data_IF_540463499493
#
_entry.id   IF_540463499493
#
_cell.length_a   1.000
_cell.length_b   1.000
_cell.length_c   1.000
_cell.angle_alpha   90.00
_cell.angle_beta   90.00
_cell.angle_gamma   90.00
#
_symmetry.space_group_name_H-M   'P 1'
#
loop_
_entity.id
_entity.type
_entity.pdbx_description
1 polymer ?
#
# COMPACT_ATOMS: atom_id res chain seq x y z
N UNK A 1 19.28 -7.95 -75.06
CA UNK A 1 18.55 -6.46 -74.77
C UNK A 1 17.67 -6.77 -73.54
N UNK A 2 18.23 -6.98 -72.29
CA UNK A 2 17.67 -7.52 -71.06
C UNK A 2 16.32 -5.88 -70.81
N UNK A 3 15.27 -6.32 -70.74
CA UNK A 3 14.46 -5.39 -70.57
C UNK A 3 14.46 -5.00 -68.70
N UNK A 4 14.93 -3.62 -68.14
CA UNK A 4 15.47 -3.23 -67.07
C UNK A 4 13.38 -2.96 -67.13
N UNK A 5 12.63 -4.17 -66.39
CA UNK A 5 11.25 -3.41 -65.84
C UNK A 5 11.54 -3.03 -64.47
N UNK A 6 10.57 -1.32 -65.09
CA UNK A 6 10.60 -0.64 -63.79
C UNK A 6 10.49 -1.25 -62.97
N UNK A 7 10.64 -0.88 -61.51
CA UNK A 7 10.05 -1.57 -60.17
C UNK A 7 8.34 -1.18 -60.16
N UNK A 8 7.90 -2.20 -60.27
CA UNK A 8 6.22 -1.80 -59.88
C UNK A 8 5.92 -1.47 -58.80
N UNK A 9 5.42 -0.26 -58.49
CA UNK A 9 5.09 -0.03 -57.27
C UNK A 9 4.00 -0.65 -56.46
N UNK A 10 3.96 -1.25 -55.64
CA UNK A 10 3.11 -1.80 -54.48
C UNK A 10 1.54 -1.45 -54.44
N UNK A 11 1.08 -2.27 -54.96
CA UNK A 11 -0.43 -1.83 -55.12
C UNK A 11 -0.98 -1.58 -53.27
N UNK A 12 -2.08 -0.91 -52.95
CA UNK A 12 -1.93 -0.34 -51.54
C UNK A 12 -2.32 -1.98 -50.46
N UNK A 13 -2.62 -2.86 -51.63
CA UNK A 13 -3.09 -4.45 -50.36
C UNK A 13 -1.90 -4.92 -50.37
N UNK A 14 -0.80 -4.32 -51.72
CA UNK A 14 0.47 -5.21 -50.76
C UNK A 14 1.63 -3.93 -49.74
N UNK A 15 1.43 -2.95 -50.39
CA UNK A 15 1.77 -2.02 -49.33
C UNK A 15 1.36 -2.42 -47.60
N UNK A 16 0.27 -2.56 -47.76
CA UNK A 16 0.01 -3.01 -45.98
C UNK A 16 0.63 -5.01 -45.65
N UNK A 17 0.48 -5.57 -46.30
CA UNK A 17 1.15 -6.65 -46.30
C UNK A 17 2.99 -7.08 -46.23
N UNK A 18 3.45 -5.72 -46.86
CA UNK A 18 4.90 -5.36 -46.79
C UNK A 18 5.23 -4.69 -45.01
N UNK A 19 4.47 -4.06 -44.75
CA UNK A 19 4.24 -3.36 -43.72
C UNK A 19 4.08 -4.36 -42.35
N UNK A 20 3.24 -4.91 -42.74
CA UNK A 20 2.46 -6.09 -41.31
C UNK A 20 3.87 -7.07 -41.32
N UNK A 21 4.40 -7.71 -42.64
CA UNK A 21 5.49 -8.75 -42.26
C UNK A 21 6.71 -7.75 -41.50
N UNK A 22 6.90 -6.32 -42.34
CA UNK A 22 8.50 -5.76 -41.91
C UNK A 22 8.08 -5.98 -40.16
N UNK A 23 6.74 -5.09 -39.65
CA UNK A 23 6.23 -5.00 -38.40
C UNK A 23 6.42 -5.89 -37.26
N UNK A 24 6.52 -7.23 -38.14
CA UNK A 24 6.71 -8.62 -37.09
C UNK A 24 8.29 -8.95 -37.04
N UNK A 25 8.83 -8.76 -38.14
CA UNK A 25 10.08 -8.70 -38.18
C UNK A 25 11.32 -7.40 -37.73
N UNK A 26 10.36 -6.76 -37.31
CA UNK A 26 11.28 -5.13 -36.80
C UNK A 26 11.56 -5.21 -35.33
N UNK A 27 12.35 -4.58 -35.45
CA UNK A 27 13.14 -4.50 -34.28
C UNK A 27 12.62 -4.17 -33.06
N UNK A 28 11.20 -3.76 -33.04
CA UNK A 28 10.47 -3.40 -31.73
C UNK A 28 9.77 -4.97 -31.08
N UNK A 29 9.67 -5.84 -32.41
CA UNK A 29 8.42 -6.92 -32.07
C UNK A 29 9.40 -8.20 -31.77
N UNK A 30 10.21 -8.37 -32.98
CA UNK A 30 11.20 -9.38 -33.36
C UNK A 30 11.53 -10.15 -31.92
N UNK A 31 12.07 -8.96 -31.18
CA UNK A 31 12.59 -9.62 -29.45
C UNK A 31 12.32 -9.90 -28.31
N UNK A 32 10.40 -9.27 -28.65
CA UNK A 32 9.85 -9.76 -27.79
C UNK A 32 8.68 -10.94 -28.13
N UNK A 33 8.91 -11.32 -29.42
CA UNK A 33 8.11 -12.51 -30.02
C UNK A 33 8.56 -13.42 -30.16
N UNK A 34 7.89 -14.65 -28.67
CA UNK A 34 8.65 -15.73 -28.36
C UNK A 34 8.40 -16.58 -29.69
N UNK A 35 7.10 -16.71 -30.51
CA UNK A 35 6.58 -17.81 -31.54
C UNK A 35 7.68 -17.05 -32.41
N UNK A 36 7.97 -16.32 -33.33
CA UNK A 36 8.64 -15.63 -34.52
C UNK A 36 10.21 -15.88 -34.00
N UNK A 37 10.34 -15.45 -32.96
CA UNK A 37 11.80 -16.42 -32.43
C UNK A 37 12.24 -18.04 -32.35
N UNK A 38 10.87 -18.58 -32.28
CA UNK A 38 11.30 -19.99 -32.17
C UNK A 38 11.72 -20.73 -33.38
N UNK A 39 10.69 -19.68 -34.16
CA UNK A 39 10.33 -20.75 -36.01
C UNK A 39 12.10 -19.75 -36.60
N UNK A 40 12.28 -18.65 -36.49
CA UNK A 40 13.72 -18.42 -36.91
C UNK A 40 15.20 -19.49 -36.59
N UNK A 41 14.78 -19.69 -35.41
CA UNK A 41 15.75 -20.87 -35.00
C UNK A 41 15.89 -21.99 -36.03
N UNK A 42 14.70 -22.67 -36.22
CA UNK A 42 14.38 -23.80 -36.61
C UNK A 42 15.26 -24.15 -37.84
N UNK A 43 14.85 -22.71 -38.41
CA UNK A 43 15.48 -23.23 -40.87
C UNK A 43 16.58 -21.75 -41.02
N UNK A 44 17.19 -21.21 -40.27
CA UNK A 44 18.38 -20.77 -40.67
C UNK A 44 17.75 -19.47 -40.90
N UNK A 45 17.10 -18.89 -40.18
CA UNK A 45 16.21 -17.36 -40.19
C UNK A 45 14.60 -17.57 -41.26
N UNK A 46 14.79 -18.47 -42.18
CA UNK A 46 13.69 -18.68 -42.78
C UNK A 46 12.48 -19.17 -41.71
N UNK A 47 11.39 -18.47 -42.80
CA UNK A 47 10.19 -18.98 -41.85
C UNK A 47 8.99 -19.34 -42.94
N UNK A 48 8.53 -20.04 -43.16
CA UNK A 48 7.35 -20.16 -44.05
C UNK A 48 6.42 -19.45 -44.04
N UNK A 49 5.75 -18.74 -45.50
CA UNK A 49 4.57 -17.99 -45.45
C UNK A 49 3.55 -18.61 -44.98
N UNK A 50 3.64 -19.80 -45.30
CA UNK A 50 2.16 -20.83 -44.47
C UNK A 50 2.18 -20.22 -43.22
N UNK A 51 3.21 -20.22 -42.28
CA UNK A 51 3.03 -19.97 -40.83
C UNK A 51 2.73 -18.42 -40.49
N UNK A 52 3.09 -17.58 -41.17
CA UNK A 52 2.51 -16.24 -41.73
C UNK A 52 0.83 -16.21 -41.86
N UNK A 53 1.14 -16.96 -42.42
CA UNK A 53 -0.92 -16.57 -42.87
C UNK A 53 -1.78 -17.19 -41.70
N UNK A 54 -0.92 -17.29 -40.61
CA UNK A 54 -1.46 -17.93 -38.90
C UNK A 54 -1.66 -16.58 -38.04
N UNK A 55 -1.07 -15.70 -38.59
CA UNK A 55 -1.06 -14.22 -38.02
C UNK A 55 -2.23 -13.83 -37.77
N UNK A 56 -3.24 -12.64 -37.00
CA UNK A 56 -4.57 -12.87 -37.25
C UNK A 56 -4.44 -10.91 -38.59
N UNK A 57 -3.59 -10.31 -38.25
CA UNK A 57 -3.26 -9.19 -38.90
C UNK A 57 -3.21 -9.14 -40.51
N UNK A 58 -2.25 -10.75 -41.07
CA UNK A 58 -1.56 -10.26 -41.75
C UNK A 58 -2.58 -11.44 -42.80
N UNK A 59 -3.54 -12.25 -42.35
CA UNK A 59 -4.60 -13.24 -42.72
C UNK A 59 -5.58 -12.30 -42.91
N UNK A 60 -6.03 -11.52 -42.20
CA UNK A 60 -7.18 -10.49 -42.90
C UNK A 60 -6.72 -9.57 -43.84
N UNK A 61 -5.17 -9.35 -44.26
CA UNK A 61 -5.06 -9.21 -45.67
C UNK A 61 -5.45 -10.09 -46.80
N UNK A 62 -4.66 -10.90 -46.48
CA UNK A 62 -4.29 -12.27 -47.14
C UNK A 62 -3.51 -13.63 -46.71
N UNK A 63 -4.37 -14.37 -47.34
CA UNK A 63 -3.68 -16.06 -47.23
C UNK A 63 -3.22 -17.05 -48.12
N UNK A 64 -3.31 -16.19 -49.46
CA UNK A 64 -2.25 -16.57 -50.51
C UNK A 64 -0.77 -15.89 -50.60
N UNK A 65 0.00 -17.61 -50.45
CA UNK A 65 1.59 -17.30 -50.45
C UNK A 65 1.68 -16.65 -51.89
N UNK A 66 1.37 -16.76 -52.83
CA UNK A 66 1.62 -16.05 -54.29
C UNK A 66 1.49 -14.70 -54.29
N UNK A 67 0.72 -14.12 -53.35
CA UNK A 67 0.48 -12.90 -53.12
C UNK A 67 1.11 -12.10 -52.19
N UNK A 68 1.66 -12.94 -51.03
CA UNK A 68 2.22 -12.42 -50.06
C UNK A 68 4.24 -12.33 -50.36
N UNK A 69 4.55 -13.46 -51.12
CA UNK A 69 5.66 -13.13 -51.82
C UNK A 69 5.55 -12.33 -52.96
N UNK A 70 4.91 -11.94 -53.47
CA UNK A 70 5.53 -10.87 -54.68
C UNK A 70 5.02 -9.57 -53.85
N UNK A 71 4.30 -9.48 -52.80
CA UNK A 71 4.83 -8.42 -52.13
C UNK A 71 5.89 -7.85 -51.83
N UNK A 72 6.09 -9.11 -50.96
CA UNK A 72 7.58 -9.10 -50.27
C UNK A 72 9.09 -8.56 -51.37
N UNK A 73 8.45 -9.34 -52.57
CA UNK A 73 9.84 -8.95 -53.67
C UNK A 73 9.51 -7.66 -53.78
N UNK A 74 8.22 -6.57 -54.08
CA UNK A 74 8.32 -4.81 -54.14
C UNK A 74 8.49 -4.45 -52.64
N UNK A 75 9.47 -5.02 -52.02
CA UNK A 75 9.52 -4.17 -50.60
C UNK A 75 10.93 -3.29 -50.99
N UNK A 76 10.32 -1.83 -50.91
CA UNK A 76 11.46 -1.08 -50.89
C UNK A 76 12.42 -1.01 -49.55
N UNK A 77 12.21 -1.95 -48.97
CA UNK A 77 13.08 -2.49 -47.25
C UNK A 77 14.00 -3.04 -47.39
N UNK A 78 15.55 -3.18 -47.26
CA UNK A 78 16.44 -4.43 -47.07
C UNK A 78 16.07 -4.98 -45.81
N UNK A 79 15.16 -5.06 -45.03
CA UNK A 79 15.18 -5.98 -43.82
C UNK A 79 14.87 -7.18 -44.06
N UNK A 80 13.87 -7.64 -45.47
CA UNK A 80 13.43 -9.34 -45.61
C UNK A 80 13.86 -9.60 -46.71
N UNK A 81 13.71 -10.78 -47.01
CA UNK A 81 14.35 -11.63 -48.06
C UNK A 81 13.56 -12.71 -48.23
N UNK A 82 13.18 -13.26 -49.62
CA UNK A 82 11.98 -14.19 -50.10
C UNK A 82 13.05 -15.58 -50.60
N UNK A 83 12.78 -16.84 -50.54
CA UNK A 83 12.83 -18.01 -51.20
C UNK A 83 13.00 -17.65 -52.37
N UNK A 84 13.91 -18.05 -52.83
CA UNK A 84 13.77 -18.29 -54.64
C UNK A 84 12.52 -19.00 -54.70
N UNK A 85 11.91 -19.90 -54.65
CA UNK A 85 11.03 -20.51 -54.19
C UNK A 85 9.12 -19.82 -54.18
N UNK A 86 9.71 -18.90 -53.68
CA UNK A 86 9.02 -18.09 -52.88
C UNK A 86 7.87 -18.20 -51.85
N UNK A 87 8.27 -19.47 -50.95
CA UNK A 87 7.60 -20.36 -49.84
C UNK A 87 8.13 -19.77 -48.75
N UNK A 88 9.16 -19.14 -48.30
CA UNK A 88 9.73 -18.61 -47.11
C UNK A 88 9.93 -17.07 -47.02
N UNK A 89 9.93 -16.77 -45.58
CA UNK A 89 10.73 -15.35 -45.82
C UNK A 89 11.82 -15.13 -44.64
N UNK A 90 12.95 -14.38 -44.98
CA UNK A 90 13.42 -14.57 -43.27
C UNK A 90 14.02 -12.61 -43.53
N UNK A 91 14.11 -12.44 -42.06
CA UNK A 91 14.71 -11.25 -41.64
C UNK A 91 16.26 -10.92 -42.48
N UNK A 92 16.66 -10.25 -42.83
CA UNK A 92 18.22 -10.42 -43.57
C UNK A 92 19.30 -10.36 -42.59
N UNK A 93 20.47 -11.27 -42.30
CA UNK A 93 21.21 -11.45 -42.04
C UNK A 93 22.46 -10.04 -41.70
N UNK A 94 22.22 -9.24 -43.03
CA UNK A 94 23.06 -7.92 -42.39
C UNK A 94 22.00 -6.95 -41.56
N UNK A 95 20.57 -7.05 -41.39
CA UNK A 95 20.20 -6.63 -40.02
C UNK A 95 19.92 -7.81 -39.13
N UNK A 96 20.49 -7.88 -38.21
CA UNK A 96 20.47 -9.09 -37.04
C UNK A 96 19.62 -8.46 -35.61
N UNK A 97 18.83 -9.09 -35.50
CA UNK A 97 18.15 -9.28 -33.88
C UNK A 97 18.43 -8.33 -33.39
N UNK A 98 17.99 -7.45 -32.78
CA UNK A 98 18.76 -6.48 -31.89
C UNK A 98 18.58 -7.20 -30.75
N UNK A 99 19.51 -6.78 -29.50
CA UNK A 99 19.43 -7.04 -28.10
C UNK A 99 18.21 -6.34 -27.28
N UNK A 100 17.66 -6.66 -26.57
CA UNK A 100 17.28 -6.20 -25.39
C UNK A 100 17.73 -5.62 -24.00
N UNK A 101 18.42 -4.64 -24.42
CA UNK A 101 19.45 -4.20 -23.66
C UNK A 101 19.05 -2.72 -22.83
N UNK A 102 19.68 -2.26 -21.63
CA UNK A 102 19.07 -1.28 -21.19
C UNK A 102 19.34 0.02 -21.87
N UNK A 103 20.02 0.51 -22.83
CA UNK A 103 20.45 1.33 -23.16
C UNK A 103 19.68 1.46 -24.44
N UNK A 104 18.95 0.55 -25.43
CA UNK A 104 18.11 0.21 -26.50
C UNK A 104 16.61 0.48 -25.87
N UNK A 105 16.52 0.43 -24.19
CA UNK A 105 15.47 0.91 -23.80
C UNK A 105 15.38 2.08 -24.19
N UNK A 106 16.39 2.66 -23.35
CA UNK A 106 16.46 4.31 -23.19
C UNK A 106 16.19 4.92 -24.57
N UNK A 107 16.91 4.23 -25.73
CA UNK A 107 16.90 5.45 -26.80
C UNK A 107 15.24 4.87 -27.41
N UNK A 108 14.67 3.81 -27.18
CA UNK A 108 13.10 3.15 -27.79
C UNK A 108 12.20 4.70 -26.85
N UNK A 109 13.00 4.92 -25.21
CA UNK A 109 12.11 5.76 -24.29
C UNK A 109 11.89 7.23 -25.05
N UNK A 110 13.19 7.41 -25.56
CA UNK A 110 13.28 8.89 -25.97
C UNK A 110 12.77 9.13 -27.17
N UNK A 111 12.57 8.33 -27.79
CA UNK A 111 11.70 8.30 -29.44
C UNK A 111 10.00 7.56 -29.29
N UNK A 112 9.64 7.40 -27.88
CA UNK A 112 8.26 7.52 -27.57
C UNK A 112 7.29 8.37 -27.18
N UNK A 113 5.77 8.43 -27.54
CA UNK A 113 4.97 9.01 -26.83
C UNK A 113 4.19 8.44 -26.35
N UNK A 114 3.24 9.40 -26.12
CA UNK A 114 1.69 8.91 -25.10
C UNK A 114 0.94 9.30 -25.79
N UNK A 115 -0.12 8.94 -26.14
CA UNK A 115 -1.50 10.26 -26.26
C UNK A 115 -2.64 9.18 -26.00
N UNK A 116 -3.45 10.55 -25.42
CA UNK A 116 -4.99 9.95 -25.12
C UNK A 116 -5.91 10.67 -25.26
N UNK A 117 -6.83 10.40 -25.40
CA UNK A 117 -8.48 11.25 -26.06
C UNK A 117 -8.65 10.06 -27.32
N UNK A 118 -8.53 9.12 -27.84
CA UNK A 118 -8.97 8.45 -28.96
C UNK A 118 -10.51 7.61 -28.56
N UNK A 119 -11.23 7.75 -29.51
CA UNK A 119 -12.28 6.93 -29.38
C UNK A 119 -12.76 5.73 -29.03
N UNK A 120 -13.46 4.85 -28.18
CA UNK A 120 -13.40 3.40 -27.49
C UNK A 120 -13.42 2.51 -28.49
N UNK A 121 -13.76 2.80 -29.59
CA UNK A 121 -14.34 2.16 -30.89
C UNK A 121 -13.21 2.63 -32.13
N UNK A 122 -12.15 3.51 -31.35
CA UNK A 122 -11.20 3.40 -32.84
C UNK A 122 -9.88 2.05 -33.55
N UNK A 123 -10.52 1.95 -34.61
CA UNK A 123 -9.51 0.83 -35.52
C UNK A 123 -8.20 1.32 -35.17
N UNK A 124 -7.53 0.37 -35.18
CA UNK A 124 -6.36 0.57 -35.02
C UNK A 124 -5.46 0.86 -36.91
N UNK A 125 -6.13 0.89 -37.35
CA UNK A 125 -5.41 1.64 -38.89
C UNK A 125 -5.68 3.18 -38.73
N UNK A 126 -6.83 3.57 -38.95
CA UNK A 126 -6.95 5.63 -38.59
C UNK A 126 -6.17 5.49 -37.83
N UNK A 127 -5.45 4.92 -36.55
CA UNK A 127 -4.94 5.31 -35.56
C UNK A 127 -3.24 5.36 -35.96
N UNK A 128 -3.18 4.31 -36.89
CA UNK A 128 -1.67 4.14 -37.76
C UNK A 128 -1.68 5.28 -38.55
N UNK A 129 -2.42 5.33 -39.66
CA UNK A 129 -2.62 6.66 -40.23
C UNK A 129 -2.49 8.10 -39.54
N UNK A 130 -2.96 7.85 -38.38
CA UNK A 130 -2.71 9.56 -37.81
C UNK A 130 -1.17 9.57 -37.43
N UNK A 131 -0.73 8.71 -36.56
CA UNK A 131 0.28 8.81 -36.27
C UNK A 131 1.27 8.94 -37.26
N UNK A 132 0.96 8.75 -38.46
CA UNK A 132 2.04 8.51 -39.25
C UNK A 132 2.32 10.23 -39.82
N UNK A 133 1.00 11.09 -39.87
CA UNK A 133 1.51 12.27 -40.22
C UNK A 133 2.47 13.29 -39.41
N UNK A 134 2.68 12.90 -38.50
CA UNK A 134 3.98 12.79 -37.56
C UNK A 134 5.29 12.91 -38.37
N UNK A 135 5.30 11.26 -38.91
CA UNK A 135 6.62 10.12 -39.15
C UNK A 135 6.37 9.07 -39.10
N UNK A 136 6.90 8.35 -39.35
CA UNK A 136 7.14 6.86 -39.83
C UNK A 136 6.88 6.38 -38.08
N UNK A 137 5.90 5.54 -38.04
CA UNK A 137 5.59 5.07 -36.93
C UNK A 137 6.20 3.45 -36.46
N UNK A 138 7.12 3.14 -35.67
CA UNK A 138 7.48 1.90 -36.51
C UNK A 138 6.49 0.82 -35.02
N UNK A 139 5.93 1.55 -33.93
CA UNK A 139 4.95 0.99 -33.29
C UNK A 139 4.04 1.23 -32.33
N UNK A 140 2.90 1.35 -32.98
CA UNK A 140 1.38 1.43 -32.79
C UNK A 140 0.51 0.99 -31.67
N UNK A 141 0.85 0.57 -29.99
CA UNK A 141 0.48 -0.03 -28.75
C UNK A 141 -0.55 1.11 -28.23
N UNK A 142 -1.41 -0.06 -28.72
CA UNK A 142 -3.45 0.43 -28.22
C UNK A 142 -3.41 -0.43 -26.42
N UNK A 143 -3.37 0.88 -25.64
CA UNK A 143 -3.55 0.55 -24.18
C UNK A 143 -4.81 -0.31 -23.69
N UNK A 144 -4.97 -1.33 -23.49
CA UNK A 144 -6.01 -2.33 -23.42
C UNK A 144 -6.72 -2.12 -21.81
N UNK A 145 -7.33 -2.47 -21.41
CA UNK A 145 -7.95 -2.57 -19.67
C UNK A 145 -8.18 -4.20 -19.69
N UNK A 146 -8.25 -4.85 -18.22
CA UNK A 146 -8.35 -6.07 -18.07
C UNK A 146 -8.89 -7.10 -19.31
N UNK A 147 -9.83 -6.24 -19.30
CA UNK A 147 -11.29 -7.19 -20.68
C UNK A 147 -11.00 -7.01 -21.67
N UNK A 148 -9.68 -6.18 -22.13
CA UNK A 148 -9.38 -6.49 -22.98
C UNK A 148 -10.05 -5.47 -24.19
N UNK A 149 -10.64 -4.21 -23.97
CA UNK A 149 -11.07 -3.38 -24.37
C UNK A 149 -10.16 -1.83 -24.75
N UNK A 150 -9.77 -1.36 -25.50
CA UNK A 150 -9.07 -0.17 -25.59
C UNK A 150 -9.68 1.25 -24.15
N UNK A 151 -8.57 1.45 -24.01
CA UNK A 151 -8.69 2.68 -22.90
C UNK A 151 -8.49 4.29 -23.72
N UNK A 152 -8.82 4.52 -25.00
CA UNK A 152 -8.80 5.29 -25.45
C UNK A 152 -7.09 6.17 -25.48
N UNK A 153 -6.40 4.67 -25.10
CA UNK A 153 -5.17 5.61 -25.28
C UNK A 153 -4.04 4.91 -26.07
N UNK A 154 -2.83 5.27 -26.42
CA UNK A 154 -1.51 4.45 -27.27
C UNK A 154 -0.15 5.19 -26.95
N UNK A 155 0.49 4.04 -27.10
CA UNK A 155 2.16 4.52 -26.67
C UNK A 155 2.49 3.95 -28.43
N UNK A 156 3.42 4.78 -28.92
CA UNK A 156 3.80 4.95 -30.42
C UNK A 156 5.17 5.00 -30.13
N UNK A 157 5.85 4.78 -30.73
CA UNK A 157 7.73 4.49 -30.83
C UNK A 157 7.69 4.82 -32.52
N UNK A 158 8.64 6.23 -32.76
CA UNK A 158 8.85 6.48 -34.24
C UNK A 158 9.69 5.76 -33.83
N UNK A 159 10.32 6.24 -35.69
CA UNK A 159 11.64 5.84 -36.44
C UNK A 159 12.91 7.22 -36.02
N UNK A 160 12.09 7.92 -35.25
CA UNK A 160 13.38 9.17 -35.13
C UNK A 160 12.76 10.04 -33.80
N UNK A 161 13.23 10.46 -33.05
CA UNK A 161 13.43 11.42 -32.17
C UNK A 161 12.12 12.56 -32.18
N UNK A 162 12.89 13.45 -33.71
CA UNK A 162 12.65 14.08 -34.32
C UNK A 162 10.99 13.71 -34.16
N UNK A 163 10.50 13.08 -35.32
CA UNK A 163 9.29 12.60 -35.29
C UNK A 163 8.30 12.90 -34.02
N UNK A 164 8.58 12.51 -32.99
CA UNK A 164 8.54 12.12 -31.65
C UNK A 164 8.19 13.42 -31.32
N UNK A 165 9.17 14.77 -31.58
CA UNK A 165 8.75 15.82 -31.12
C UNK A 165 7.89 16.35 -31.84
N UNK A 166 7.90 16.60 -33.16
CA UNK A 166 7.23 17.02 -34.11
C UNK A 166 5.55 16.53 -33.66
N UNK A 167 5.90 15.35 -32.99
CA UNK A 167 4.01 14.97 -33.11
C UNK A 167 3.73 15.53 -31.69
N UNK A 168 4.08 16.48 -30.78
CA UNK A 168 3.44 17.21 -29.59
C UNK A 168 3.76 18.60 -30.28
N UNK A 169 4.57 19.03 -31.03
CA UNK A 169 4.75 20.45 -31.51
C UNK A 169 3.03 20.87 -32.61
N UNK A 170 3.00 19.63 -33.59
CA UNK A 170 2.07 20.01 -34.39
C UNK A 170 0.65 19.84 -33.82
N UNK A 171 0.26 20.71 -34.51
CA UNK A 171 -1.54 21.17 -34.02
C UNK A 171 -2.23 20.06 -34.91
N UNK A 172 -2.06 19.51 -35.80
CA UNK A 172 -3.13 18.78 -36.64
C UNK A 172 -3.09 17.40 -35.40
N UNK A 173 -1.73 17.40 -35.09
CA UNK A 173 -1.94 15.69 -34.08
C UNK A 173 -2.31 15.98 -32.76
N UNK A 174 -2.84 17.05 -32.44
CA UNK A 174 -3.45 18.00 -31.02
C UNK A 174 -4.79 17.50 -31.32
N UNK A 175 -5.54 17.48 -32.24
CA UNK A 175 -6.65 16.91 -32.12
C UNK A 175 -6.87 15.75 -32.88
N UNK A 176 -7.59 14.47 -32.52
CA UNK A 176 -8.27 13.63 -33.28
C UNK A 176 -9.94 13.54 -33.37
N UNK A 177 -10.32 13.97 -35.03
CA UNK A 177 -11.41 14.10 -35.20
C UNK A 177 -11.79 15.88 -34.12
N UNK A 178 -12.83 15.73 -33.45
CA UNK A 178 -13.29 16.62 -32.86
C UNK A 178 -12.63 16.70 -31.16
N UNK A 179 -11.78 15.93 -30.65
CA UNK A 179 -11.45 15.27 -29.50
C UNK A 179 -9.92 15.93 -29.31
N UNK A 180 -9.50 16.92 -28.79
CA UNK A 180 -8.24 17.32 -27.95
C UNK A 180 -8.06 16.32 -26.58
N UNK A 181 -6.28 16.30 -28.07
CA UNK A 181 -5.69 14.61 -27.23
C UNK A 181 -4.87 15.15 -26.21
N UNK A 182 -4.39 14.12 -24.78
CA UNK A 182 -3.61 14.74 -24.29
C UNK A 182 -2.28 14.17 -24.98
N UNK A 183 -0.93 14.70 -24.85
CA UNK A 183 -0.18 13.93 -26.06
C UNK A 183 1.24 14.41 -24.85
N UNK A 184 2.38 13.67 -24.38
CA UNK A 184 2.95 13.37 -23.65
C UNK A 184 4.19 12.93 -23.98
N UNK A 185 5.50 13.04 -23.84
CA UNK A 185 6.64 11.74 -24.14
C UNK A 185 6.52 10.78 -22.89
N UNK A 186 6.61 9.34 -23.78
CA UNK A 186 6.37 8.52 -22.88
C UNK A 186 6.98 8.22 -21.21
N UNK A 187 8.61 9.04 -21.16
CA UNK A 187 9.28 9.29 -20.00
C UNK A 187 8.63 10.19 -19.31
N UNK A 188 7.72 11.38 -19.51
CA UNK A 188 6.93 12.00 -18.34
C UNK A 188 5.88 11.45 -18.48
N UNK A 189 5.17 10.79 -19.13
CA UNK A 189 4.32 10.04 -18.92
C UNK A 189 4.76 9.06 -17.13
N UNK A 190 5.32 8.21 -17.65
CA UNK A 190 5.95 7.61 -16.27
C UNK A 190 6.26 8.06 -15.07
N UNK A 191 6.58 9.44 -15.16
CA UNK A 191 7.44 10.10 -14.14
C UNK A 191 6.14 10.68 -13.44
N UNK A 192 5.63 11.68 -14.06
CA UNK A 192 4.36 11.47 -13.98
C UNK A 192 3.14 10.79 -13.03
N UNK A 193 3.07 9.12 -13.39
CA UNK A 193 2.73 8.21 -13.12
C UNK A 193 3.12 7.62 -11.54
N UNK A 194 4.45 7.62 -12.06
CA UNK A 194 5.11 7.42 -10.53
C UNK A 194 5.33 8.22 -9.15
N UNK A 195 4.99 9.68 -9.54
CA UNK A 195 4.90 11.02 -8.44
C UNK A 195 3.23 10.40 -8.43
N UNK A 196 2.44 10.61 -9.04
CA UNK A 196 1.03 9.87 -8.83
C UNK A 196 0.62 9.44 -7.83
N UNK A 197 1.29 7.92 -7.63
CA UNK A 197 1.58 6.49 -7.57
C UNK A 197 1.89 6.88 -5.65
N UNK A 198 3.06 7.49 -5.86
CA UNK A 198 3.91 8.04 -4.62
C UNK A 198 3.01 9.16 -3.88
N UNK A 199 2.05 9.86 -4.23
CA UNK A 199 1.41 10.85 -3.29
C UNK A 199 0.04 10.25 -2.90
N UNK A 200 -0.87 9.28 -3.94
CA UNK A 200 -1.51 8.65 -3.24
C UNK A 200 -1.45 7.30 -2.19
N UNK A 201 -0.04 6.69 -2.26
CA UNK A 201 0.39 6.43 -1.09
C UNK A 201 0.67 7.13 0.38
N UNK A 202 1.37 8.15 -0.22
CA UNK A 202 1.14 9.21 1.19
C UNK A 202 -0.26 9.17 1.90
N UNK A 203 -1.08 9.80 1.12
CA UNK A 203 -2.24 9.84 1.48
C UNK A 203 -2.93 8.75 2.04
N UNK A 204 -3.12 7.57 1.47
CA UNK A 204 -3.19 6.57 2.12
C UNK A 204 -2.70 6.01 3.40
N UNK A 205 -1.22 6.38 3.87
CA UNK A 205 -0.82 6.36 5.18
C UNK A 205 -1.31 7.72 6.10
N UNK A 206 -1.37 8.96 5.45
CA UNK A 206 -1.73 10.12 6.26
C UNK A 206 -3.52 9.30 7.12
N UNK A 207 -4.25 9.15 5.93
CA UNK A 207 -5.71 8.99 6.18
C UNK A 207 -5.73 7.29 7.43
N UNK A 208 -4.77 6.74 7.43
CA UNK A 208 -5.07 5.69 8.28
C UNK A 208 -4.38 5.90 9.51
N UNK A 209 -3.46 6.86 9.75
CA UNK A 209 -3.13 7.46 10.97
C UNK A 209 -4.01 8.15 11.82
N UNK A 210 -4.99 9.05 10.89
CA UNK A 210 -5.79 9.86 11.14
C UNK A 210 -7.23 9.20 11.95
N UNK A 211 -7.32 8.00 11.19
CA UNK A 211 -8.36 7.04 11.49
C UNK A 211 -7.95 6.17 12.68
N UNK A 212 -6.67 6.18 12.62
CA UNK A 212 -5.77 5.32 14.34
C UNK A 212 -6.24 6.45 15.39
N UNK A 213 -6.07 7.31 15.37
CA UNK A 213 -6.05 9.08 16.15
C UNK A 213 -7.35 8.78 16.51
N UNK A 214 -8.30 9.36 15.66
CA UNK A 214 -9.97 9.25 15.90
C UNK A 214 -10.00 8.18 16.86
N UNK A 215 -9.78 6.98 16.09
CA UNK A 215 -10.47 5.87 16.94
C UNK A 215 -10.09 5.67 18.33
N UNK A 216 -8.75 6.14 18.85
CA UNK A 216 -7.92 6.34 19.63
C UNK A 216 -8.73 7.80 20.95
N UNK A 217 -8.87 8.68 20.54
CA UNK A 217 -9.62 9.32 21.27
C UNK A 217 -10.97 8.95 21.45
N UNK A 218 -11.61 8.13 20.39
CA UNK A 218 -13.13 7.82 20.51
C UNK A 218 -13.38 6.91 22.01
N UNK A 219 -11.99 5.82 22.02
CA UNK A 219 -11.59 4.74 23.02
C UNK A 219 -11.35 5.46 24.30
N UNK A 220 -11.02 6.59 23.99
CA UNK A 220 -10.50 7.66 25.16
C UNK A 220 -12.15 8.09 26.21
N UNK A 221 -12.53 9.08 25.33
CA UNK A 221 -14.16 9.55 25.14
C UNK A 221 -14.80 8.44 26.00
N UNK A 222 -15.14 7.18 25.74
CA UNK A 222 -15.91 6.39 25.53
C UNK A 222 -15.28 6.08 27.20
N UNK A 223 -14.03 5.94 27.79
CA UNK A 223 -13.57 5.50 28.88
C UNK A 223 -13.91 6.46 29.96
N UNK A 224 -13.75 7.91 29.57
CA UNK A 224 -14.03 8.98 30.36
C UNK A 224 -15.31 8.80 30.73
N UNK A 225 -16.07 9.01 30.07
CA UNK A 225 -17.53 8.69 30.16
C UNK A 225 -17.98 7.56 31.00
N UNK A 226 -17.70 6.11 30.41
CA UNK A 226 -17.88 5.87 31.26
C UNK A 226 -17.31 5.55 33.00
N UNK A 227 -16.00 5.91 33.38
CA UNK A 227 -15.86 6.14 34.32
C UNK A 227 -16.91 6.97 35.19
N UNK A 228 -16.74 8.71 34.84
CA UNK A 228 -17.56 9.46 35.05
C UNK A 228 -19.04 8.76 35.57
N UNK A 229 -19.72 7.60 34.78
CA UNK A 229 -21.10 7.08 34.96
C UNK A 229 -21.37 6.51 36.97
N UNK A 230 -19.75 5.82 37.06
CA UNK A 230 -19.33 4.78 37.72
C UNK A 230 -19.34 5.48 38.68
N UNK A 231 -18.74 6.51 38.96
CA UNK A 231 -18.06 7.29 40.56
C UNK A 231 -19.76 8.19 40.86
N UNK A 232 -19.33 8.25 42.30
CA UNK A 232 -20.24 8.91 43.17
C UNK A 232 -19.67 10.37 43.27
N UNK A 233 -20.75 11.24 42.10
CA UNK A 233 -19.76 12.72 42.26
C UNK A 233 -19.79 13.52 43.83
N UNK A 234 -18.81 14.25 43.69
CA UNK A 234 -18.76 15.42 44.77
C UNK A 234 -19.52 14.36 46.24
N UNK A 235 -17.73 13.33 46.32
CA UNK A 235 -17.93 12.06 47.67
C UNK A 235 -16.60 12.44 48.32
N UNK A 236 -15.74 12.86 47.66
CA UNK A 236 -14.31 13.20 47.74
C UNK A 236 -14.04 14.97 48.04
N UNK A 237 -13.58 14.59 49.38
CA UNK A 237 -13.38 16.17 49.96
C UNK A 237 -11.71 15.89 50.06
N UNK A 238 -10.76 16.87 49.77
CA UNK A 238 -9.21 16.70 49.82
C UNK A 238 -9.19 17.81 50.80
N UNK A 239 -8.38 17.58 51.38
CA UNK A 239 -7.49 18.22 52.89
C UNK A 239 -6.49 18.51 52.48
N UNK A 240 -6.18 20.22 52.61
CA UNK A 240 -3.70 19.88 52.70
C UNK A 240 -4.43 21.04 54.10
N UNK A 241 -2.83 21.60 54.08
CA UNK A 241 -2.44 21.78 55.53
C UNK A 241 -2.41 21.18 56.93
N UNK A 242 -2.63 19.59 57.00
CA UNK A 242 -2.68 18.95 58.11
C UNK A 242 -1.54 18.89 58.79
N UNK A 243 -1.95 19.00 60.06
CA UNK A 243 -0.94 19.57 60.76
C UNK A 243 0.48 18.24 61.07
N UNK A 244 0.97 18.20 62.13
CA UNK A 244 2.23 17.35 62.09
C UNK A 244 1.82 16.31 63.53
N UNK A 245 1.38 15.01 62.91
CA UNK A 245 1.42 13.78 64.16
C UNK A 245 -0.47 13.81 63.96
N UNK A 246 -1.23 14.35 63.18
CA UNK A 246 -2.46 13.67 63.61
C UNK A 246 -2.73 12.44 63.07
N UNK A 247 -3.45 12.06 63.17
CA UNK A 247 -3.80 10.68 63.01
C UNK A 247 -5.39 10.74 62.14
N UNK A 248 -5.48 9.26 61.34
CA UNK A 248 -7.00 8.90 60.48
C UNK A 248 -7.98 9.38 61.37
N UNK A 249 -7.78 8.72 62.71
CA UNK A 249 -9.08 8.45 63.61
C UNK A 249 -9.23 10.16 64.00
N UNK A 250 -8.59 11.39 64.44
CA UNK A 250 -9.01 12.64 64.46
C UNK A 250 -9.38 13.45 63.18
N UNK A 251 -8.87 13.09 62.08
CA UNK A 251 -9.53 12.96 60.44
C UNK A 251 -10.68 12.76 60.40
N UNK A 252 -10.79 11.26 60.66
CA UNK A 252 -12.78 11.12 60.77
C UNK A 252 -13.65 11.63 61.30
N UNK A 253 -13.22 12.14 62.92
CA UNK A 253 -13.97 12.56 64.08
C UNK A 253 -14.25 13.72 63.64
N UNK A 254 -13.67 14.66 63.07
CA UNK A 254 -13.92 15.97 62.58
C UNK A 254 -14.97 15.94 61.81
N UNK A 255 -14.97 14.66 60.71
CA UNK A 255 -16.40 15.12 60.08
C UNK A 255 -17.44 14.28 59.99
N UNK A 256 -17.08 13.33 61.08
CA UNK A 256 -18.13 11.88 61.81
C UNK A 256 -19.64 12.95 61.96
N UNK A 257 -19.74 13.85 62.31
CA UNK A 257 -21.01 14.67 62.97
C UNK A 257 -21.61 15.48 61.57
N UNK A 258 -21.00 15.67 60.57
CA UNK A 258 -21.50 16.03 59.10
C UNK A 258 -21.30 15.02 57.98
N UNK A 259 -21.04 14.36 57.98
CA UNK A 259 -21.53 12.79 56.96
C UNK A 259 -20.81 11.45 56.77
N UNK A 260 -21.34 10.38 56.30
CA UNK A 260 -20.61 8.94 56.82
C UNK A 260 -18.89 9.00 55.89
N UNK A 261 -18.10 8.48 56.49
CA UNK A 261 -17.07 8.99 56.02
C UNK A 261 -16.35 6.81 55.68
N UNK A 262 -16.73 6.67 54.47
CA UNK A 262 -16.57 5.57 54.28
C UNK A 262 -15.14 5.13 54.08
N UNK A 263 -14.33 5.79 53.49
CA UNK A 263 -12.93 6.26 53.51
C UNK A 263 -12.23 6.56 53.47
N UNK A 264 -10.89 6.80 53.89
CA UNK A 264 -9.64 7.94 53.79
C UNK A 264 -8.32 7.30 53.51
N UNK A 265 -7.63 8.46 52.75
CA UNK A 265 -6.46 7.93 52.02
C UNK A 265 -5.33 9.19 52.19
N UNK A 266 -4.88 8.54 53.90
CA UNK A 266 -3.98 9.72 54.32
C UNK A 266 -2.99 8.08 55.37
N UNK A 267 -1.70 9.21 55.46
CA UNK A 267 -0.85 8.33 56.21
C UNK A 267 -0.28 9.52 57.19
N UNK A 268 0.36 8.72 58.04
CA UNK A 268 0.53 9.51 59.26
C UNK A 268 2.02 10.21 59.00
N UNK A 269 1.84 11.98 59.08
CA UNK A 269 3.11 12.90 58.86
C UNK A 269 2.67 13.34 56.86
N UNK A 270 1.07 12.59 56.38
CA UNK A 270 1.27 13.52 55.42
C UNK A 270 0.98 14.96 55.26
N UNK A 271 0.99 15.99 55.01
CA UNK A 271 0.57 17.05 54.90
C UNK A 271 -0.84 17.55 53.83
N UNK A 272 -0.91 16.34 53.38
CA UNK A 272 -2.58 16.24 52.89
C UNK A 272 -3.42 14.77 52.37
N UNK A 273 -4.61 15.22 52.24
CA UNK A 273 -5.16 13.52 52.34
C UNK A 273 -6.46 13.43 51.60
N UNK A 274 -7.25 12.49 51.19
CA UNK A 274 -8.55 12.81 50.79
C UNK A 274 -9.28 11.78 51.36
N UNK A 275 -10.71 12.37 51.96
CA UNK A 275 -11.73 11.69 52.72
C UNK A 275 -12.67 11.28 51.72
N UNK A 276 -13.15 10.05 51.10
CA UNK A 276 -14.37 9.56 50.91
C UNK A 276 -15.87 9.61 51.52
N UNK A 277 -16.75 10.31 51.57
CA UNK A 277 -17.99 10.11 52.21
C UNK A 277 -19.08 9.12 51.27
N UNK A 278 -19.95 8.51 51.82
CA UNK A 278 -20.99 7.96 51.34
C UNK A 278 -21.80 8.64 50.78
N UNK A 279 -22.01 8.46 49.52
CA UNK A 279 -23.26 9.22 48.94
C UNK A 279 -22.56 10.44 48.01
N UNK A 280 -23.86 10.69 46.76
CA UNK A 280 -23.40 11.80 45.84
C UNK A 280 -23.82 12.94 46.74
N UNK A 281 -22.93 14.09 46.22
CA UNK A 281 -22.54 15.64 46.49
C UNK A 281 -22.59 15.37 48.50
N UNK A 282 -21.94 14.34 48.96
CA UNK A 282 -22.15 13.87 50.26
C UNK A 282 -21.01 14.85 51.38
N UNK A 283 -19.70 14.75 50.39
CA UNK A 283 -18.49 15.32 50.62
C UNK A 283 -18.84 17.24 51.17
N UNK A 284 -19.73 17.75 49.66
CA UNK A 284 -20.21 18.85 49.98
C UNK A 284 -20.77 19.47 51.06
N UNK A 285 -22.02 18.69 51.47
CA UNK A 285 -22.95 18.83 52.50
C UNK A 285 -21.63 18.36 53.82
N UNK A 286 -21.64 17.91 53.84
CA UNK A 286 -20.23 17.98 55.09
C UNK A 286 -19.02 18.91 55.17
N UNK A 287 -18.66 19.44 53.86
CA UNK A 287 -17.70 20.82 54.17
C UNK A 287 -18.61 21.88 54.67
N UNK A 288 -19.50 21.88 53.83
CA UNK A 288 -20.63 23.24 54.53
C UNK A 288 -21.52 22.97 55.72
N UNK A 289 -21.18 21.98 56.28
CA UNK A 289 -22.05 21.99 57.88
C UNK A 289 -20.64 22.24 59.03
N UNK A 290 -19.21 21.49 58.27
CA UNK A 290 -18.13 21.54 59.43
C UNK A 290 -17.89 23.12 59.41
N UNK A 291 -18.13 23.79 58.46
CA UNK A 291 -18.13 25.69 57.98
C UNK A 291 -18.88 26.16 59.11
N UNK A 292 -20.46 26.09 58.89
CA UNK A 292 -21.10 26.76 59.48
C UNK A 292 -21.46 26.81 61.35
N UNK A 293 -20.46 25.89 61.91
CA UNK A 293 -20.19 25.19 63.02
C UNK A 293 -18.70 26.45 63.44
N UNK A 294 -17.84 26.45 62.71
CA UNK A 294 -16.85 27.33 63.12
C UNK A 294 -15.99 28.70 62.51
N UNK A 295 -17.26 29.79 62.28
CA UNK A 295 -16.65 30.89 61.87
C UNK A 295 -16.19 30.47 60.42
N UNK A 296 -16.58 29.34 59.78
CA UNK A 296 -15.92 29.33 58.06
C UNK A 296 -14.55 29.06 57.97
N UNK A 297 -13.76 28.34 59.09
CA UNK A 297 -12.32 27.63 59.57
C UNK A 297 -12.30 26.69 59.92
N UNK A 298 -11.89 25.07 59.89
CA UNK A 298 -11.90 23.92 59.90
C UNK A 298 -10.53 23.74 60.34
N UNK A 299 -10.53 23.71 62.24
CA UNK A 299 -9.57 23.30 62.99
C UNK A 299 -9.06 22.25 63.46
N UNK A 300 -7.55 21.51 63.23
CA UNK A 300 -7.05 20.66 63.58
C UNK A 300 -6.09 20.58 64.32
N UNK A 301 -6.37 20.03 65.80
CA UNK A 301 -4.99 20.33 66.61
C UNK A 301 -4.30 22.00 66.72
N UNK A 302 -5.41 22.54 66.80
CA UNK A 302 -5.80 24.35 66.93
C UNK A 302 -4.69 25.06 65.74
N UNK A 303 -4.65 24.56 64.60
CA UNK A 303 -4.04 24.75 62.84
C UNK A 303 -5.19 24.66 62.02
N UNK A 304 -5.74 25.67 61.39
CA UNK A 304 -6.60 25.94 60.01
C UNK A 304 -6.12 24.43 59.48
N UNK A 305 -6.70 23.76 58.99
CA UNK A 305 -6.95 22.98 57.94
C UNK A 305 -7.59 23.25 56.26
N UNK A 306 -7.25 23.55 55.15
CA UNK A 306 -8.21 23.98 53.88
C UNK A 306 -8.44 22.37 53.00
N UNK A 307 -9.93 22.49 53.20
CA UNK A 307 -10.90 21.67 52.59
C UNK A 307 -11.42 21.58 51.32
N UNK A 308 -11.34 21.16 50.61
CA UNK A 308 -12.11 21.30 49.27
C UNK A 308 -12.71 20.23 48.37
N UNK A 309 -13.80 20.29 47.90
CA UNK A 309 -14.73 18.87 47.25
C UNK A 309 -13.79 18.64 45.74
N UNK A 310 -13.28 17.54 45.71
CA UNK A 310 -12.73 17.00 44.32
C UNK A 310 -13.81 17.58 43.26
N UNK A 311 -13.57 17.87 42.13
CA UNK A 311 -14.95 18.00 40.92
C UNK A 311 -13.90 17.52 39.80
N UNK A 312 -15.23 17.63 38.66
CA UNK A 312 -14.38 18.00 37.17
C UNK A 312 -13.52 16.67 36.95
N UNK A 313 -12.33 17.08 36.25
CA UNK A 313 -10.83 15.97 35.81
C UNK A 313 -10.19 15.19 37.28
N UNK A 314 -10.04 16.23 38.67
CA UNK A 314 -9.50 15.50 39.29
C UNK A 314 -10.00 14.53 40.09
N UNK A 315 -11.57 14.70 40.51
CA UNK A 315 -12.68 14.07 40.90
C UNK A 315 -12.09 12.57 40.28
N UNK A 316 -12.26 12.47 38.21
CA UNK A 316 -12.07 11.31 37.95
C UNK A 316 -10.97 10.65 38.22
N UNK A 317 -9.72 11.36 37.98
CA UNK A 317 -8.28 11.01 38.14
C UNK A 317 -8.43 10.44 39.38
N UNK A 318 -8.98 10.73 40.47
CA UNK A 318 -8.91 10.04 41.89
C UNK A 318 -9.62 8.74 42.03
N UNK A 319 -10.87 8.10 41.38
CA UNK A 319 -11.58 7.67 41.62
C UNK A 319 -11.12 6.39 40.38
N UNK A 320 -10.39 6.65 39.08
CA UNK A 320 -9.24 6.23 37.96
C UNK A 320 -8.56 5.07 38.67
N UNK A 321 -7.58 6.19 40.04
CA UNK A 321 -6.59 5.59 40.86
C UNK A 321 -7.34 4.27 41.88
N UNK A 322 -8.34 4.83 42.21
CA UNK A 322 -9.17 3.88 43.05
C UNK A 322 -9.56 2.66 42.49
N UNK A 323 -10.37 2.49 40.98
CA UNK A 323 -10.45 1.72 40.64
C UNK A 323 -9.07 0.45 39.67
N UNK A 324 -8.44 1.76 39.39
CA UNK A 324 -7.34 0.77 39.19
C UNK A 324 -6.33 -0.35 40.39
N UNK A 325 -6.65 0.04 41.31
CA UNK A 325 -5.70 -0.44 42.72
C UNK A 325 -6.54 -1.36 43.14
N UNK A 326 -8.17 -1.62 42.81
CA UNK A 326 -9.01 -2.32 43.04
C UNK A 326 -9.19 -3.35 42.02
N UNK A 327 -8.88 -3.26 40.89
CA UNK A 327 -8.83 -4.67 39.55
C UNK A 327 -7.47 -4.92 39.95
N UNK A 328 -6.53 -4.28 40.14
CA UNK A 328 -5.15 -4.90 40.46
C UNK A 328 -4.88 -5.83 41.48
N UNK A 329 -5.30 -5.30 42.71
CA UNK A 329 -5.65 -6.33 43.73
C UNK A 329 -6.59 -7.06 43.60
N UNK A 330 -8.05 -7.29 42.86
CA UNK A 330 -8.38 -8.87 42.56
C UNK A 330 -7.66 -9.65 41.36
N UNK A 331 -7.01 -9.13 40.61
CA UNK A 331 -6.42 -9.54 39.93
C UNK A 331 -4.92 -10.35 40.08
N UNK A 332 -4.29 -9.69 41.20
CA UNK A 332 -3.10 -10.43 42.04
C UNK A 332 -3.57 -11.50 42.79
N UNK A 333 -5.08 -11.05 43.50
CA UNK A 333 -5.95 -12.68 43.89
C UNK A 333 -6.33 -14.08 43.05
N UNK A 334 -6.63 -13.34 42.09
CA UNK A 334 -6.84 -14.70 41.17
C UNK A 334 -5.62 -15.51 40.29
N UNK A 335 -4.35 -14.34 40.62
CA UNK A 335 -3.06 -15.46 39.95
C UNK A 335 -2.54 -16.30 41.72
N UNK A 336 -2.84 -15.71 42.49
CA UNK A 336 -2.42 -16.25 43.67
C UNK A 336 -2.73 -17.67 43.74
N UNK A 337 -4.72 -17.88 43.08
CA UNK A 337 -5.04 -19.19 43.67
C UNK A 337 -4.74 -20.42 42.47
N UNK A 338 -4.51 -19.86 41.34
CA UNK A 338 -4.43 -21.16 40.28
C UNK A 338 -3.05 -21.97 40.39
N UNK A 339 -1.80 -21.19 41.26
CA UNK A 339 -1.10 -22.00 41.95
C UNK A 339 -0.75 -23.05 42.86
N UNK A 340 -1.96 -23.18 43.48
CA UNK A 340 -2.78 -24.26 44.34
C UNK A 340 -3.54 -25.94 44.18
N UNK A 341 -3.58 -25.62 43.35
CA UNK A 341 -4.74 -26.94 42.50
C UNK A 341 -3.44 -27.33 41.39
N UNK A 342 -2.10 -27.69 41.46
CA UNK A 342 -1.58 -28.22 40.77
C UNK A 342 -0.12 -28.99 40.96
N UNK A 343 -0.38 -29.69 42.53
CA UNK A 343 0.47 -30.42 43.11
C UNK A 343 -0.06 -31.18 44.07
N UNK A 344 -0.74 -32.52 43.73
CA UNK A 344 -1.23 -33.63 43.81
C UNK A 344 -1.78 -34.54 43.04
N UNK A 345 -0.64 -35.33 42.55
CA UNK A 345 -0.62 -36.49 41.87
C UNK A 345 0.29 -37.04 40.88
N UNK A 346 1.59 -37.45 41.23
CA UNK A 346 2.46 -38.31 40.79
C UNK A 346 3.67 -38.72 41.42
N UNK A 347 3.87 -39.65 42.18
CA UNK A 347 4.58 -40.68 42.78
C UNK A 347 4.48 -41.83 43.18
N UNK A 348 4.79 -43.06 42.67
CA UNK A 348 4.50 -44.27 42.78
C UNK A 348 3.79 -45.48 42.40
N UNK A 349 4.17 -45.70 40.70
CA UNK A 349 3.84 -47.13 40.61
C UNK A 349 5.44 -47.46 40.12
N UNK A 350 6.15 -48.29 40.91
CA UNK A 350 7.31 -48.58 40.55
C UNK A 350 7.78 -50.51 40.47
N UNK A 351 8.54 -50.90 39.60
CA UNK A 351 8.18 -52.66 39.34
C UNK A 351 7.82 -52.68 38.33
N UNK A 352 8.54 -52.88 37.08
CA UNK A 352 9.82 -54.16 36.96
C UNK A 352 10.28 -54.25 35.77
N UNK A 353 11.73 -54.69 35.86
CA UNK A 353 12.78 -54.84 34.48
C UNK A 353 13.42 -54.54 34.37
N UNK A 354 14.67 -54.91 35.31
CA UNK A 354 15.95 -55.61 35.00
C UNK A 354 17.25 -54.92 34.38
N UNK A 355 17.89 -55.02 34.88
CA UNK A 355 19.36 -55.52 34.46
C UNK A 355 20.82 -54.41 33.57
N UNK A 356 21.73 -54.10 34.81
CA UNK A 356 22.98 -54.37 34.24
C UNK A 356 23.62 -52.89 34.67
N UNK A 357 24.35 -52.40 35.94
CA UNK A 357 25.43 -51.87 36.19
C UNK A 357 26.43 -53.01 35.66
N UNK A 358 28.01 -52.36 36.17
CA UNK A 358 28.40 -51.26 36.69
C UNK A 358 29.70 -50.80 35.74
N UNK A 359 30.13 -49.44 36.39
CA UNK A 359 31.65 -49.10 35.95
C UNK A 359 32.39 -48.95 34.58
N UNK A 360 33.44 -47.83 34.83
CA UNK A 360 34.55 -47.10 35.55
C UNK A 360 34.85 -45.85 35.32
N UNK A 361 35.09 -44.85 35.89
CA UNK A 361 35.82 -43.71 35.80
C UNK A 361 37.28 -43.96 35.25
N UNK A 362 37.57 -42.99 34.54
CA UNK A 362 39.33 -42.10 34.53
C UNK A 362 39.31 -41.00 34.00
N UNK A 363 40.01 -40.26 34.41
CA UNK A 363 40.52 -38.88 33.88
C UNK A 363 41.92 -38.83 33.09
N UNK A 364 42.01 -37.81 32.25
CA UNK A 364 43.41 -37.68 32.22
C UNK A 364 43.30 -35.89 30.83
N UNK A 365 43.92 -34.98 31.47
CA UNK A 365 44.96 -34.51 31.35
C UNK A 365 45.42 -33.84 29.82
N UNK A 366 45.20 -32.70 29.52
CA UNK A 366 46.57 -32.36 29.03
C UNK A 366 47.07 -32.79 27.91
N UNK A 367 47.04 -32.10 26.34
CA UNK A 367 47.64 -31.54 25.01
C UNK A 367 46.96 -30.25 24.50
#
# INVERSE_FOLDING_TARGET
>A
MTEHAEPEEPSPLESKVIRQIEYYFGDINLPRDTFLLQEIKEDDGWVPLQTMTKFNRLSQLSTDIAVLAAAMRKSTSSLMEVSEDGLKIRRSPDHPVPTFDKDRFAEIKVRSVYAKGFPLDAALDNLIEFFERAGKAEQVQMRKNKEKAFKGSCFVVYASEESAKKFLEMEETAKFGDTELVRLMKGDYFKKKYDESKQKKIEAIKKKQEQRERFLEDKITEKRENLAERITKGAVLHISNIPEGVTFEELKALFQDHGKVAWAEFQKGDKEGNLRFEGEGSAKAALEKAREGNDGKIVLNNEEVQCRVLDGEEELNYWRRVFQSHKDRMEKKHRGRSNFYGKSHRKRQAGDGNKNEPESKVAKTDD
#
